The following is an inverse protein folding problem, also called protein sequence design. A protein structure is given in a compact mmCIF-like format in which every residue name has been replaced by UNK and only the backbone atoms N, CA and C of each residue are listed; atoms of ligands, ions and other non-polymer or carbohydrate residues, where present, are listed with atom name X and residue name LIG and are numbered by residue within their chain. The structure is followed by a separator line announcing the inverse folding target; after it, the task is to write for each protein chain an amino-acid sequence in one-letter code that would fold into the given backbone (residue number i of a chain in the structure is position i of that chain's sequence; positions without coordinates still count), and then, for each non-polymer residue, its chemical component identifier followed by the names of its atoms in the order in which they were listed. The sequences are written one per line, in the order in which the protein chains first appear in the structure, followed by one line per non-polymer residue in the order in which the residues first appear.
data_IF_335261751649
#
_entry.id   IF_335261751649
#
_cell.length_a   1.000
_cell.length_b   1.000
_cell.length_c   1.000
_cell.angle_alpha   90.00
_cell.angle_beta   90.00
_cell.angle_gamma   90.00
#
_symmetry.space_group_name_H-M   'P 1'
#
loop_
_entity.id
_entity.type
_entity.pdbx_description
1 polymer ?
#
# COMPACT_ATOMS: atom_id res chain seq x y z
N UNK A 1 2.26 -8.39 1.21
CA UNK A 1 2.09 -7.32 -0.22
C UNK A 1 0.93 -7.68 -0.92
N UNK A 2 -0.47 -7.09 -1.09
CA UNK A 2 -1.23 -7.35 -2.12
C UNK A 2 -1.77 -6.14 -2.66
N UNK A 3 -2.49 -6.34 -4.00
CA UNK A 3 -3.09 -5.50 -4.92
C UNK A 3 -4.67 -6.30 -4.70
N UNK A 4 -5.23 -4.99 -4.88
CA UNK A 4 -6.65 -5.35 -4.10
C UNK A 4 -7.82 -4.74 -5.37
N UNK A 5 -8.87 -4.90 -5.43
CA UNK A 5 -10.05 -4.03 -5.63
C UNK A 5 -10.66 -2.82 -4.82
N UNK A 6 -10.50 -3.73 -3.71
CA UNK A 6 -11.20 -2.65 -2.97
C UNK A 6 -10.29 -2.90 -1.76
N UNK A 7 -10.47 -1.09 -0.88
CA UNK A 7 -9.90 -1.39 0.39
C UNK A 7 -10.16 -2.41 1.86
N UNK A 8 -11.31 -2.57 1.62
CA UNK A 8 -12.17 -3.51 2.59
C UNK A 8 -11.72 -4.59 2.75
N UNK A 9 -11.31 -5.45 1.30
CA UNK A 9 -10.15 -6.87 1.66
C UNK A 9 -8.75 -6.45 2.29
N UNK A 10 -8.13 -5.42 2.37
CA UNK A 10 -6.90 -5.48 2.57
C UNK A 10 -7.19 -5.35 4.54
N UNK A 11 -8.24 -4.50 4.52
CA UNK A 11 -8.33 -4.68 6.15
C UNK A 11 -9.37 -5.93 6.61
N UNK A 12 -9.42 -6.47 5.93
CA UNK A 12 -10.28 -8.14 6.43
C UNK A 12 -8.45 -9.36 6.22
N UNK A 13 -8.20 -8.73 5.76
CA UNK A 13 -6.28 -9.60 5.63
C UNK A 13 -5.79 -9.20 6.86
N UNK A 14 -5.99 -7.73 7.03
CA UNK A 14 -5.30 -7.44 8.03
C UNK A 14 -5.56 -7.64 9.38
N UNK A 15 -6.74 -8.13 9.32
CA UNK A 15 -7.80 -8.70 10.80
C UNK A 15 -7.13 -10.33 11.11
N UNK A 16 -7.10 -11.11 9.83
CA UNK A 16 -7.02 -12.10 9.72
C UNK A 16 -5.56 -12.76 9.99
N UNK A 17 -4.54 -11.87 9.37
CA UNK A 17 -3.06 -12.12 9.20
C UNK A 17 -2.34 -12.01 10.42
N UNK A 18 -1.45 -12.85 10.78
CA UNK A 18 -0.53 -12.62 11.74
C UNK A 18 0.95 -12.36 11.10
N UNK A 19 1.05 -11.87 10.06
CA UNK A 19 2.21 -11.43 9.50
C UNK A 19 1.91 -9.81 9.04
N UNK A 20 2.88 -8.75 9.24
CA UNK A 20 2.16 -7.43 8.51
C UNK A 20 1.61 -7.64 7.29
N UNK A 21 0.84 -7.06 6.83
CA UNK A 21 -0.07 -6.80 5.74
C UNK A 21 0.31 -5.46 4.68
N UNK A 22 0.88 -5.64 3.58
CA UNK A 22 1.39 -4.17 3.07
C UNK A 22 0.50 -4.03 2.01
N UNK A 23 -0.58 -2.78 2.00
CA UNK A 23 -0.88 -2.47 0.32
C UNK A 23 -0.01 -2.40 -1.02
N UNK A 24 -0.25 -2.68 -1.71
CA UNK A 24 0.00 -2.70 -2.97
C UNK A 24 -0.67 -1.76 -4.33
N UNK A 25 -1.72 -1.75 -3.55
CA UNK A 25 -2.63 -0.61 -4.63
C UNK A 25 -4.04 -1.18 -3.86
N UNK A 26 -4.89 -0.02 -3.85
CA UNK A 26 -6.38 0.02 -3.36
C UNK A 26 -7.12 0.87 -4.11
N UNK A 27 -8.10 0.40 -4.57
CA UNK A 27 -9.12 1.27 -4.75
C UNK A 27 -9.20 3.39 -4.07
N UNK A 28 -8.73 2.80 -3.19
CA UNK A 28 -8.82 3.92 -2.39
C UNK A 28 -7.27 4.60 -2.13
N UNK A 29 -6.20 4.15 -2.44
CA UNK A 29 -4.65 4.35 -2.26
C UNK A 29 -3.87 3.35 -2.67
N UNK A 30 -2.81 3.85 -2.85
CA UNK A 30 -1.55 3.10 -3.27
C UNK A 30 0.14 3.73 -2.54
N UNK A 31 -0.08 3.41 -1.22
CA UNK A 31 1.40 4.06 -0.45
C UNK A 31 2.47 3.98 -0.81
N UNK A 32 2.61 3.00 -1.61
CA UNK A 32 3.97 2.31 -2.37
C UNK A 32 4.63 3.43 -3.42
N UNK A 33 3.76 4.12 -4.13
CA UNK A 33 4.13 4.91 -4.97
C UNK A 33 3.97 6.21 -4.35
N UNK A 34 3.24 6.45 -3.31
CA UNK A 34 3.23 8.16 -2.91
C UNK A 34 4.53 8.24 -2.19
N UNK A 35 5.63 6.92 -1.48
CA UNK A 35 6.78 6.78 -1.12
C UNK A 35 7.48 6.90 -2.15
N UNK A 36 7.37 6.05 -3.10
CA UNK A 36 8.85 6.28 -4.26
C UNK A 36 8.51 7.47 -4.76
N UNK A 37 7.55 8.18 -5.29
CA UNK A 37 7.76 9.96 -5.65
C UNK A 37 8.05 10.67 -4.68
N UNK A 38 7.92 10.59 -3.55
CA UNK A 38 8.44 11.10 -2.32
C UNK A 38 9.99 11.33 -2.52
N UNK A 39 10.35 9.79 -2.74
CA UNK A 39 11.70 9.68 -2.47
C UNK A 39 12.85 10.05 -4.18
N UNK A 40 12.35 10.26 -5.23
CA UNK A 40 12.32 10.98 -6.36
C UNK A 40 12.47 12.29 -6.15
N UNK A 41 11.83 12.73 -5.49
CA UNK A 41 11.72 14.14 -5.40
C UNK A 41 12.70 14.55 -4.74
N UNK A 42 13.11 13.72 -3.28
CA UNK A 42 14.22 14.24 -2.39
C UNK A 42 15.58 13.69 -3.71
N UNK A 43 15.81 12.98 -3.77
CA UNK A 43 16.87 12.54 -4.94
C UNK A 43 16.89 13.45 -6.13
N UNK A 44 16.42 14.10 -7.05
CA UNK A 44 16.19 14.92 -7.56
C UNK A 44 16.57 16.38 -7.44
N UNK A 45 16.55 16.90 -5.99
CA UNK A 45 17.09 17.88 -5.54
C UNK A 45 18.29 18.36 -5.13
#
# INVERSE_FOLDING_TARGET
MARVNSHSDLVAMRRLSRVPVINALSDFEHPLQALADFMTLKERK
#
